data_IF_627982143341
#
_entry.id   IF_627982143341
#
_cell.length_a   1.000
_cell.length_b   1.000
_cell.length_c   1.000
_cell.angle_alpha   90.00
_cell.angle_beta   90.00
_cell.angle_gamma   90.00
#
_symmetry.space_group_name_H-M   'P 1'
#
loop_
_entity.id
_entity.type
_entity.pdbx_description
1 polymer ?
#
# COMPACT_ATOMS: atom_id res chain seq x y z
N UNK A 1 2.79 20.64 -5.00
CA UNK A 1 2.26 20.75 -3.56
C UNK A 1 2.31 19.55 -2.30
N UNK A 2 2.77 19.88 -1.60
CA UNK A 2 3.38 19.08 -0.65
C UNK A 2 2.35 18.76 0.72
N UNK A 3 2.00 17.53 0.38
CA UNK A 3 0.61 17.66 1.85
C UNK A 3 1.31 17.77 3.17
N UNK A 4 1.21 19.17 3.61
CA UNK A 4 1.31 19.79 4.61
C UNK A 4 0.58 19.42 5.73
N UNK A 5 -0.50 18.80 5.32
CA UNK A 5 -2.20 18.21 6.76
C UNK A 5 -2.44 17.03 6.10
N UNK A 6 -2.40 16.63 7.41
CA UNK A 6 -4.17 15.33 6.80
C UNK A 6 -4.89 15.69 6.39
N UNK A 7 -5.36 14.90 5.11
CA UNK A 7 -6.78 15.59 4.82
C UNK A 7 -7.98 15.59 6.08
N UNK A 8 -8.80 16.85 5.55
CA UNK A 8 -9.46 17.22 6.73
C UNK A 8 -10.14 15.72 6.83
N UNK A 9 -11.09 15.25 5.89
CA UNK A 9 -12.16 14.54 5.84
C UNK A 9 -11.50 13.18 7.07
N UNK A 10 -10.01 12.47 6.81
CA UNK A 10 -9.44 11.96 7.64
C UNK A 10 -9.59 11.85 8.98
N UNK A 11 -9.12 13.53 9.45
CA UNK A 11 -8.99 13.66 10.89
C UNK A 11 -10.61 13.66 11.52
N UNK A 12 -11.64 14.05 10.11
CA UNK A 12 -12.91 14.32 10.88
C UNK A 12 -14.09 12.77 11.68
N UNK A 13 -13.35 11.47 10.01
CA UNK A 13 -14.20 10.36 10.23
C UNK A 13 -13.35 9.15 11.18
N UNK A 14 -11.78 9.33 11.82
CA UNK A 14 -10.63 8.75 12.25
C UNK A 14 -10.46 9.80 13.07
N UNK A 15 -9.86 10.79 13.45
CA UNK A 15 -9.27 11.55 14.20
C UNK A 15 -9.61 10.80 15.63
N UNK A 16 -11.25 11.05 15.83
CA UNK A 16 -11.37 11.35 17.51
C UNK A 16 -11.08 9.68 17.48
N UNK A 17 -11.45 8.58 17.03
CA UNK A 17 -11.11 7.18 17.23
C UNK A 17 -9.56 7.11 17.31
N UNK A 18 -8.62 7.49 16.68
CA UNK A 18 -7.31 7.24 16.93
C UNK A 18 -6.64 7.48 18.57
N UNK A 19 -5.67 7.50 19.05
CA UNK A 19 -5.11 7.76 19.80
C UNK A 19 -3.96 9.09 19.39
N UNK A 20 -3.85 9.59 20.64
CA UNK A 20 -2.42 10.63 20.30
C UNK A 20 -0.85 9.99 19.48
N UNK A 21 -0.50 9.04 19.82
CA UNK A 21 0.22 8.50 19.60
C UNK A 21 -0.26 7.34 19.07
N UNK A 22 0.11 6.86 17.36
CA UNK A 22 -0.22 6.00 16.67
C UNK A 22 0.92 5.38 16.01
N UNK A 23 1.06 3.82 15.98
CA UNK A 23 1.71 3.10 14.89
C UNK A 23 1.27 2.63 13.97
N UNK A 24 2.27 3.21 13.03
CA UNK A 24 2.74 2.90 11.62
C UNK A 24 2.80 1.44 11.48
N UNK A 25 2.23 0.33 10.55
CA UNK A 25 2.58 -0.83 10.55
C UNK A 25 2.70 -1.06 8.90
N UNK A 26 3.44 -1.12 8.00
CA UNK A 26 3.99 -1.54 7.08
C UNK A 26 4.10 -2.76 6.69
N UNK A 27 3.46 -3.47 5.30
CA UNK A 27 3.82 -4.89 4.66
C UNK A 27 5.16 -5.31 5.36
N UNK A 28 6.26 -4.82 5.05
CA UNK A 28 7.50 -5.43 5.38
C UNK A 28 7.85 -5.31 7.34
N UNK A 29 6.72 -5.17 8.21
CA UNK A 29 6.94 -5.54 9.33
C UNK A 29 7.86 -4.36 9.33
N UNK A 30 8.26 -3.47 8.82
CA UNK A 30 8.87 -1.53 9.34
C UNK A 30 7.34 -1.12 10.58
N UNK A 31 7.42 -0.46 11.20
CA UNK A 31 6.82 -0.24 12.00
C UNK A 31 8.00 1.32 12.87
N UNK A 32 6.65 2.42 12.74
CA UNK A 32 7.16 3.78 13.34
C UNK A 32 6.03 4.19 14.01
N UNK A 33 6.44 4.88 15.72
CA UNK A 33 5.42 5.45 16.31
C UNK A 33 4.98 7.31 15.82
N UNK A 34 3.97 7.53 15.71
CA UNK A 34 3.72 9.06 15.17
C UNK A 34 2.71 9.60 16.23
N UNK A 35 3.08 11.11 16.29
CA UNK A 35 2.02 11.58 17.48
C UNK A 35 1.05 12.54 15.94
N UNK A 36 -0.31 11.70 16.72
CA UNK A 36 -1.10 13.02 16.39
C UNK A 36 -1.85 14.57 16.55
N UNK A 37 -1.13 15.13 16.32
CA UNK A 37 -1.17 16.45 16.19
C UNK A 37 -2.12 17.13 15.71
N UNK A 38 -3.67 16.72 16.95
CA UNK A 38 -4.73 17.18 16.45
C UNK A 38 -4.97 19.21 15.75
N UNK A 39 -4.15 19.66 16.13
CA UNK A 39 -4.34 20.79 16.26
C UNK A 39 -3.97 21.34 15.04
N UNK A 40 -2.70 21.05 14.47
CA UNK A 40 -2.38 21.27 13.18
C UNK A 40 -2.80 20.10 11.92
N UNK A 41 -2.97 19.24 12.33
CA UNK A 41 -4.09 18.16 11.40
C UNK A 41 -2.80 17.94 10.49
N UNK A 42 -1.73 17.17 11.48
CA UNK A 42 -0.41 16.43 10.88
C UNK A 42 -0.18 15.37 11.81
N UNK A 43 0.50 13.82 11.19
CA UNK A 43 1.84 13.29 12.40
C UNK A 43 2.73 14.01 12.31
N UNK A 44 3.36 14.04 13.71
CA UNK A 44 4.80 14.59 13.79
C UNK A 44 5.58 13.02 14.44
N UNK A 45 7.39 12.87 13.40
CA UNK A 45 7.53 11.72 13.52
C UNK A 45 7.91 11.10 12.08
N UNK A 46 7.05 11.75 11.02
CA UNK A 46 7.10 11.29 9.76
C UNK A 46 8.24 11.39 8.83
N UNK A 47 9.26 11.81 9.59
CA UNK A 47 10.98 12.15 8.85
C UNK A 47 11.34 10.91 8.57
N UNK A 48 11.61 10.33 9.71
CA UNK A 48 12.08 9.13 9.27
C UNK A 48 11.84 8.71 8.44
N UNK A 49 10.71 8.21 8.38
CA UNK A 49 9.77 7.52 7.62
C UNK A 49 9.73 7.54 5.87
N UNK A 50 10.50 9.02 5.62
CA UNK A 50 10.67 9.39 4.26
C UNK A 50 11.92 9.52 3.94
N UNK A 51 12.87 9.27 5.29
CA UNK A 51 14.12 9.08 5.06
C UNK A 51 14.41 7.23 4.54
N UNK A 52 13.99 6.33 5.75
CA UNK A 52 14.46 5.22 5.39
C UNK A 52 13.83 4.67 4.15
N UNK A 53 12.89 5.13 3.90
CA UNK A 53 12.10 4.45 2.89
C UNK A 53 12.44 5.42 1.13
N UNK A 54 13.51 6.51 1.16
CA UNK A 54 13.82 7.39 0.04
C UNK A 54 12.44 7.92 -0.72
N UNK A 55 11.29 8.41 0.47
CA UNK A 55 10.02 8.71 -0.42
C UNK A 55 10.38 9.86 -1.33
N UNK A 56 9.72 9.87 -2.29
CA UNK A 56 9.45 10.68 -3.40
C UNK A 56 8.15 11.50 -3.57
N UNK A 57 8.68 12.48 -3.72
CA UNK A 57 7.13 13.41 -4.52
C UNK A 57 6.10 12.80 -5.14
N UNK A 58 4.67 12.83 -4.94
CA UNK A 58 3.94 11.84 -6.01
C UNK A 58 3.45 10.42 -5.26
N UNK A 59 4.22 10.30 -4.40
CA UNK A 59 4.15 8.73 -3.91
C UNK A 59 3.08 9.26 -2.90
N UNK A 60 1.69 7.91 -3.11
CA UNK A 60 0.50 8.16 -2.21
C UNK A 60 0.65 7.13 -1.15
N UNK A 61 0.07 7.38 -0.13
CA UNK A 61 0.19 6.51 1.28
C UNK A 61 -1.32 6.16 1.76
N UNK A 62 -2.11 5.26 1.61
CA UNK A 62 -2.80 5.20 2.58
C UNK A 62 -2.72 4.38 3.78
N UNK A 63 -4.15 4.51 4.49
CA UNK A 63 -3.98 4.60 5.54
C UNK A 63 -5.12 3.96 5.93
N UNK A 64 -4.83 2.27 6.59
CA UNK A 64 -6.04 1.35 7.24
C UNK A 64 -5.76 1.29 8.53
N UNK A 65 -7.12 1.68 9.14
CA UNK A 65 -7.51 1.68 10.93
C UNK A 65 -7.61 0.40 10.84
N UNK A 66 -6.51 -0.17 11.57
CA UNK A 66 -6.80 -1.84 12.54
C UNK A 66 -7.05 -1.44 13.63
N UNK A 67 -7.19 -0.49 14.66
CA UNK A 67 -7.65 -0.23 15.65
C UNK A 67 -7.03 1.03 16.46
N UNK A 68 -7.70 1.58 17.01
CA UNK A 68 -7.39 2.85 17.69
C UNK A 68 -6.17 3.11 17.63
N UNK A 69 -5.11 2.45 17.97
CA UNK A 69 -3.74 2.76 17.96
C UNK A 69 -2.44 2.26 17.13
N UNK A 70 -2.92 1.92 15.46
CA UNK A 70 -2.64 1.15 14.72
C UNK A 70 -3.01 0.94 13.42
N UNK A 71 -2.36 1.68 12.52
CA UNK A 71 -3.01 2.15 11.09
C UNK A 71 -1.65 0.86 10.49
N UNK A 72 -2.51 0.24 9.18
CA UNK A 72 -1.70 -0.28 8.12
C UNK A 72 -1.37 0.95 7.30
N UNK A 73 -0.19 0.81 6.50
CA UNK A 73 0.42 1.54 5.84
C UNK A 73 0.64 1.25 4.46
N UNK A 74 0.03 1.42 3.54
CA UNK A 74 1.12 1.22 1.68
C UNK A 74 1.08 2.18 1.21
N UNK A 75 2.09 2.24 0.02
CA UNK A 75 2.64 3.02 -0.54
C UNK A 75 2.28 2.72 -1.59
N UNK A 76 1.65 3.65 -2.17
CA UNK A 76 1.77 3.77 -3.76
C UNK A 76 2.69 4.58 -4.99
N UNK A 77 3.28 4.23 -5.57
CA UNK A 77 4.69 4.68 -6.20
C UNK A 77 3.71 5.29 -7.47
N UNK A 78 4.67 6.04 -8.15
CA UNK A 78 4.59 6.97 -9.78
C UNK A 78 3.85 6.16 -10.50
N UNK A 79 4.04 4.90 -10.52
CA UNK A 79 3.56 3.80 -11.50
C UNK A 79 1.90 3.53 -11.37
N UNK A 80 1.81 3.95 -10.24
CA UNK A 80 -0.11 3.58 -9.98
C UNK A 80 0.43 2.13 -8.77
N UNK A 81 1.35 1.13 -8.67
CA UNK A 81 1.65 0.45 -8.09
C UNK A 81 2.34 0.27 -6.59
N UNK A 82 1.92 -0.72 -5.35
CA UNK A 82 2.42 -0.68 -4.29
C UNK A 82 4.20 -0.63 -5.27
N UNK A 83 4.95 0.10 -3.89
CA UNK A 83 6.21 0.49 -4.05
C UNK A 83 6.69 -1.05 -3.57
N UNK A 84 8.48 -1.06 -3.87
CA UNK A 84 9.16 -2.48 -3.13
C UNK A 84 9.69 -1.51 -2.05
N UNK A 85 9.24 -2.20 -0.60
CA UNK A 85 9.66 -1.57 0.57
C UNK A 85 10.93 -2.10 0.44
N UNK A 86 11.73 -1.06 1.57
CA UNK A 86 13.16 -1.00 1.24
C UNK A 86 13.42 -2.31 2.49
N UNK A 87 14.91 -2.73 2.62
CA UNK A 87 15.04 -3.80 3.82
C UNK A 87 16.11 -3.01 4.71
N UNK A 88 15.11 -2.35 5.58
CA UNK A 88 15.65 -1.39 6.87
C UNK A 88 14.64 -1.43 8.02
N UNK A 89 15.03 -1.54 8.78
CA UNK A 89 14.82 -1.59 10.29
C UNK A 89 14.74 -0.16 10.84
N UNK A 90 13.76 0.44 11.47
CA UNK A 90 13.67 1.48 12.31
C UNK A 90 14.86 1.41 13.53
N UNK A 91 15.68 2.36 13.72
CA UNK A 91 15.92 2.31 15.28
C UNK A 91 15.47 2.35 16.67
N UNK A 92 14.50 2.73 16.53
CA UNK A 92 13.01 2.55 17.54
C UNK A 92 12.21 1.21 17.68
N UNK A 93 12.69 0.48 16.49
CA UNK A 93 11.89 -1.31 16.82
C UNK A 93 13.05 -2.15 17.64
N UNK A 94 12.62 -2.74 18.88
CA UNK A 94 13.25 -3.82 19.28
C UNK A 94 13.17 -4.89 18.61
N UNK A 95 12.89 -5.41 17.48
CA UNK A 95 12.66 -6.55 16.37
C UNK A 95 14.14 -6.30 15.43
N UNK A 96 14.12 -8.00 15.65
CA UNK A 96 15.17 -8.40 14.71
C UNK A 96 14.55 -8.06 13.32
N UNK A 97 15.47 -7.79 11.98
CA UNK A 97 14.85 -7.69 10.36
C UNK A 97 14.94 -8.86 10.25
N UNK A 98 13.45 -8.55 10.12
CA UNK A 98 12.78 -10.01 9.02
C UNK A 98 12.67 -9.97 7.63
N UNK A 99 13.66 -10.42 7.12
CA UNK A 99 13.90 -10.15 5.63
C UNK A 99 12.64 -10.85 4.82
N UNK A 100 11.89 -9.77 4.60
CA UNK A 100 9.99 -10.17 4.19
C UNK A 100 10.13 -10.68 3.04
N UNK A 101 10.08 -11.85 3.05
CA UNK A 101 9.42 -12.97 2.13
C UNK A 101 8.20 -12.32 2.08
N UNK A 102 7.88 -11.71 0.75
CA UNK A 102 6.67 -11.75 0.40
C UNK A 102 6.08 -12.66 0.47
N UNK A 103 4.98 -13.19 1.03
CA UNK A 103 4.31 -14.96 1.20
C UNK A 103 2.71 -14.28 0.85
N UNK A 104 2.47 -12.71 1.03
CA UNK A 104 0.91 -12.52 1.01
C UNK A 104 0.98 -11.81 -0.42
N UNK A 105 -0.29 -12.31 -0.73
CA UNK A 105 -0.39 -12.30 -2.33
C UNK A 105 -1.09 -11.05 -2.38
N UNK A 106 -1.04 -9.98 -1.52
CA UNK A 106 -2.20 -8.92 -1.76
C UNK A 106 -1.93 -7.58 -2.30
N UNK A 107 -1.23 -7.58 -3.24
CA UNK A 107 -0.48 -6.06 -3.90
C UNK A 107 -1.79 -5.46 -4.37
N UNK A 108 -1.22 -4.51 -3.81
CA UNK A 108 -1.95 -3.02 -4.25
C UNK A 108 -1.95 -2.02 -5.89
N UNK A 109 -3.03 -1.23 -6.28
CA UNK A 109 -2.67 -0.47 -7.24
C UNK A 109 -3.88 0.76 -7.01
N UNK A 110 -3.81 1.78 -7.73
CA UNK A 110 -4.62 2.74 -7.81
C UNK A 110 -5.29 2.71 -9.26
N UNK A 111 -6.51 2.64 -9.46
CA UNK A 111 -7.22 3.11 -10.46
C UNK A 111 -8.17 4.17 -10.17
N UNK A 112 -7.26 5.59 -11.30
CA UNK A 112 -8.09 7.03 -11.33
C UNK A 112 -8.87 6.43 -12.22
N UNK A 113 -10.36 6.79 -11.85
CA UNK A 113 -11.87 7.22 -12.41
C UNK A 113 -11.85 8.64 -12.57
N UNK A 114 -12.01 9.56 -13.96
CA UNK A 114 -12.46 11.17 -14.22
C UNK A 114 -13.42 10.51 -14.68
N UNK A 115 -14.39 11.29 -14.20
CA UNK A 115 -16.00 11.57 -14.43
C UNK A 115 -16.32 12.27 -15.30
N UNK A 116 -15.26 12.64 -16.77
CA UNK A 116 -15.38 12.55 -17.82
C UNK A 116 -15.00 11.40 -18.78
N UNK A 117 -14.56 10.37 -18.27
CA UNK A 117 -14.52 8.95 -18.82
C UNK A 117 -15.07 8.00 -18.63
N UNK A 118 -15.72 7.50 -19.82
CA UNK A 118 -17.16 6.27 -19.85
C UNK A 118 -16.67 5.51 -18.52
N UNK A 119 -17.62 4.64 -18.27
CA UNK A 119 -18.34 3.63 -17.44
C UNK A 119 -17.10 2.41 -18.38
N UNK A 120 -16.14 2.14 -17.32
CA UNK A 120 -15.46 1.12 -17.51
C UNK A 120 -15.48 -0.21 -17.13
N UNK A 121 -15.58 -1.32 -18.05
CA UNK A 121 -16.48 -2.09 -17.45
C UNK A 121 -15.07 -3.35 -17.41
N UNK A 122 -13.51 -2.74 -17.82
CA UNK A 122 -13.03 -3.65 -17.55
C UNK A 122 -11.65 -2.89 -17.06
N UNK A 123 -11.09 -3.10 -15.76
CA UNK A 123 -9.98 -2.41 -15.29
C UNK A 123 -8.47 -3.47 -15.67
N UNK A 124 -7.72 -2.08 -16.13
CA UNK A 124 -6.49 -2.84 -16.48
C UNK A 124 -5.42 -2.59 -15.47
N UNK A 125 -4.59 -3.60 -14.75
CA UNK A 125 -3.88 -2.67 -13.90
C UNK A 125 -2.54 -2.17 -14.10
N UNK A 126 -1.65 -1.39 -14.04
CA UNK A 126 -0.48 -1.11 -14.28
C UNK A 126 0.71 -1.95 -14.86
N UNK A 127 1.36 -1.72 -16.14
CA UNK A 127 2.35 -2.96 -16.70
C UNK A 127 3.43 -2.72 -15.53
N UNK A 128 3.56 -2.43 -14.59
CA UNK A 128 4.63 -2.73 -13.36
C UNK A 128 3.83 -3.39 -12.25
N UNK A 129 2.88 -3.13 -12.28
CA UNK A 129 2.50 -4.10 -11.32
C UNK A 129 1.80 -5.56 -12.29
N UNK A 130 1.52 -5.83 -13.38
CA UNK A 130 1.48 -7.20 -14.05
C UNK A 130 2.70 -7.78 -13.82
N UNK A 131 3.89 -6.65 -14.08
CA UNK A 131 5.10 -7.20 -14.42
C UNK A 131 5.80 -8.33 -12.90
N UNK A 132 5.75 -7.70 -11.81
CA UNK A 132 5.59 -8.18 -10.69
C UNK A 132 4.37 -9.37 -10.01
N UNK A 133 3.09 -9.18 -10.45
CA UNK A 133 2.74 -10.67 -10.51
C UNK A 133 3.33 -11.55 -11.30
N UNK A 134 3.44 -11.32 -12.56
CA UNK A 134 3.63 -12.46 -13.83
C UNK A 134 4.78 -13.43 -13.17
N UNK A 135 5.56 -12.70 -12.80
CA UNK A 135 6.86 -12.82 -11.42
C UNK A 135 6.73 -14.23 -10.56
N UNK A 136 5.81 -13.40 -10.20
CA UNK A 136 4.95 -14.68 -8.88
C UNK A 136 4.06 -15.73 -9.35
N UNK A 137 3.40 -15.41 -10.21
CA UNK A 137 2.35 -16.32 -10.23
C UNK A 137 2.53 -18.45 -10.72
N UNK A 138 1.98 -18.66 -10.34
CA UNK A 138 2.19 -20.04 -10.41
C UNK A 138 2.27 -20.54 -12.08
N UNK A 139 2.93 -21.19 -12.26
CA UNK A 139 2.75 -21.75 -13.69
C UNK A 139 1.32 -22.03 -13.98
N UNK A 140 0.76 -23.10 -12.94
CA UNK A 140 -0.62 -23.49 -13.18
C UNK A 140 -1.45 -22.65 -12.52
N UNK A 141 -2.49 -22.28 -13.12
CA UNK A 141 -3.85 -21.96 -12.29
C UNK A 141 -5.00 -22.35 -12.56
N UNK A 142 -5.61 -22.17 -11.30
CA UNK A 142 -7.28 -22.88 -11.14
C UNK A 142 -8.29 -21.41 -11.89
N UNK A 143 -8.69 -21.67 -12.07
CA UNK A 143 -9.96 -20.63 -12.78
C UNK A 143 -11.11 -21.54 -12.18
N UNK A 144 -12.11 -20.41 -11.38
CA UNK A 144 -12.90 -20.73 -11.17
C UNK A 144 -14.54 -20.01 -11.78
N UNK A 145 -15.59 -20.62 -12.53
CA UNK A 145 -16.23 -19.52 -12.95
C UNK A 145 -17.31 -19.18 -12.14
N UNK A 146 -18.32 -18.48 -12.53
CA UNK A 146 -19.21 -17.65 -11.68
C UNK A 146 -20.54 -18.68 -11.99
N UNK A 147 -20.81 -19.69 -12.41
CA UNK A 147 -21.68 -20.66 -12.44
C UNK A 147 -20.56 -21.96 -11.34
N UNK A 148 -19.96 -21.50 -11.18
CA UNK A 148 -18.94 -22.84 -10.10
C UNK A 148 -17.74 -23.75 -10.99
N UNK A 149 -17.95 -24.05 -12.09
CA UNK A 149 -17.25 -25.03 -13.13
C UNK A 149 -15.18 -24.52 -12.33
N UNK A 150 -15.13 -25.22 -13.05
CA UNK A 150 -13.48 -25.30 -12.48
C UNK A 150 -12.37 -25.98 -13.53
N UNK A 151 -11.39 -25.52 -14.02
CA UNK A 151 -10.31 -25.93 -14.54
C UNK A 151 -8.80 -25.57 -14.71
N UNK A 152 -8.03 -26.00 -14.96
CA UNK A 152 -6.31 -25.67 -14.73
C UNK A 152 -5.70 -25.40 -16.12
N UNK A 153 -5.78 -23.79 -15.81
CA UNK A 153 -5.26 -23.63 -17.57
C UNK A 153 -2.69 -23.23 -16.56
N UNK A 154 -2.64 -22.94 -17.45
CA UNK A 154 -1.23 -22.37 -17.28
C UNK A 154 -0.97 -21.48 -18.41
N UNK A 155 -0.15 -20.29 -17.05
CA UNK A 155 0.17 -18.89 -17.85
C UNK A 155 1.41 -19.40 -18.74
N UNK A 156 0.55 -18.76 -19.66
CA UNK A 156 1.70 -18.73 -20.80
C UNK A 156 2.30 -17.72 -20.41
N UNK A 157 3.29 -17.52 -20.07
CA UNK A 157 3.91 -15.93 -20.09
C UNK A 157 4.82 -15.45 -21.65
N UNK A 158 4.24 -14.71 -22.10
CA UNK A 158 4.15 -14.51 -23.50
C UNK A 158 4.84 -12.71 -23.44
N UNK A 159 6.06 -13.03 -23.85
CA UNK A 159 6.41 -11.03 -24.74
C UNK A 159 5.29 -10.50 -25.49
N UNK A 160 5.25 -9.67 -24.21
CA UNK A 160 3.86 -8.62 -25.39
C UNK A 160 2.97 -7.99 -24.24
N UNK A 161 3.59 -7.43 -23.21
CA UNK A 161 3.04 -6.32 -22.21
C UNK A 161 3.38 -4.85 -22.65
#
# INVERSE_FOLDING_TARGET
>A
MVLRCIPWKFIHYHGNRLNDTVKLKFRNEYRIRVTLDRQNKRFQGMHDLFVDFSLKRGEILFFETLNRSTLNVFIVGEHLGEIQYPNVVHSSQDCSPTPFICTRDDWHFVYLIRFEEYLVDELVPPHSFMTRIIQKMPAKVKYVLDNGDEFCGTIIGGRGF
#
